data_IF_796855914333
#
_entry.id   IF_796855914333
#
_cell.length_a   1.000
_cell.length_b   1.000
_cell.length_c   1.000
_cell.angle_alpha   90.00
_cell.angle_beta   90.00
_cell.angle_gamma   90.00
#
_symmetry.space_group_name_H-M   'P 1'
#
loop_
_entity.id
_entity.type
_entity.pdbx_description
1 polymer ?
#
# COMPACT_ATOMS: atom_id res chain seq x y z
N UNK A 1 0.20 -2.32 23.32
CA UNK A 1 1.14 -2.49 21.99
C UNK A 1 1.66 -4.21 22.31
N UNK A 2 1.66 -4.86 21.16
CA UNK A 2 2.11 -6.25 21.41
C UNK A 2 3.27 -6.86 21.48
N UNK A 3 4.53 -5.86 21.75
CA UNK A 3 5.84 -5.92 21.92
C UNK A 3 5.96 -6.29 20.13
N UNK A 4 7.70 -7.13 20.62
CA UNK A 4 8.15 -7.50 19.87
C UNK A 4 8.04 -8.98 18.96
N UNK A 5 7.45 -10.01 19.94
CA UNK A 5 6.52 -11.16 19.49
C UNK A 5 5.31 -11.19 18.57
N UNK A 6 4.85 -10.02 19.24
CA UNK A 6 3.21 -9.44 18.45
C UNK A 6 3.72 -9.08 17.15
N UNK A 7 5.00 -8.05 17.06
CA UNK A 7 4.99 -7.81 15.71
C UNK A 7 5.33 -8.84 14.72
N UNK A 8 6.52 -9.83 15.27
CA UNK A 8 6.82 -11.10 14.67
C UNK A 8 5.62 -12.04 13.87
N UNK A 9 4.83 -12.00 14.85
CA UNK A 9 3.14 -13.10 14.03
C UNK A 9 2.70 -12.60 13.29
N UNK A 10 2.31 -10.86 13.57
CA UNK A 10 1.96 -10.09 12.64
C UNK A 10 2.53 -9.60 11.04
N UNK A 11 3.75 -9.73 11.01
CA UNK A 11 4.87 -9.86 10.06
C UNK A 11 4.68 -10.78 9.19
N UNK A 12 4.57 -12.08 9.96
CA UNK A 12 4.42 -13.73 9.47
C UNK A 12 2.99 -13.54 8.49
N UNK A 13 1.99 -13.38 9.61
CA UNK A 13 0.93 -13.10 8.49
C UNK A 13 0.96 -12.25 7.38
N UNK A 14 1.55 -10.79 7.62
CA UNK A 14 1.97 -10.25 5.97
C UNK A 14 2.23 -10.84 5.24
N UNK A 15 3.58 -11.50 5.59
CA UNK A 15 4.24 -12.29 4.49
C UNK A 15 3.94 -13.10 3.78
N UNK A 16 2.73 -14.44 4.62
CA UNK A 16 2.09 -15.46 3.82
C UNK A 16 0.95 -14.90 2.60
N UNK A 17 0.22 -13.35 2.83
CA UNK A 17 -0.59 -12.87 2.39
C UNK A 17 0.11 -12.17 1.29
N UNK A 18 1.11 -12.25 0.62
CA UNK A 18 1.86 -11.79 -0.05
C UNK A 18 1.21 -12.35 -1.44
N UNK A 19 0.87 -11.75 -2.38
CA UNK A 19 -0.04 -11.94 -3.62
C UNK A 19 1.45 -12.34 -4.67
N UNK A 20 2.44 -11.49 -4.66
CA UNK A 20 4.04 -11.75 -5.24
C UNK A 20 5.11 -11.57 -4.40
N UNK A 21 6.22 -11.89 -4.51
CA UNK A 21 7.81 -11.25 -4.09
C UNK A 21 7.74 -10.19 -4.45
N UNK A 22 7.72 -9.29 -2.89
CA UNK A 22 8.24 -7.88 -3.35
C UNK A 22 8.91 -7.42 -4.33
N UNK A 23 9.13 -6.63 -4.73
CA UNK A 23 9.19 -6.06 -6.06
C UNK A 23 8.89 -4.74 -6.47
N UNK A 24 9.61 -3.16 -6.86
CA UNK A 24 9.47 -2.17 -7.36
C UNK A 24 9.25 -1.55 -6.01
N UNK A 25 8.58 0.29 -6.43
CA UNK A 25 8.79 0.72 -5.34
C UNK A 25 7.10 1.33 -4.87
N UNK A 26 6.48 1.97 -4.39
CA UNK A 26 4.86 2.30 -3.87
C UNK A 26 4.40 2.29 -4.96
N UNK A 27 5.00 3.06 -6.35
CA UNK A 27 4.04 3.36 -7.32
C UNK A 27 3.76 2.09 -8.12
N UNK A 28 4.84 1.51 -8.34
CA UNK A 28 4.46 -0.02 -8.74
C UNK A 28 3.55 -1.17 -8.01
N UNK A 29 3.24 -0.49 -6.52
CA UNK A 29 1.93 -0.97 -5.63
C UNK A 29 0.91 -0.83 -6.41
N UNK A 30 0.68 0.39 -6.80
CA UNK A 30 -0.93 0.79 -6.90
C UNK A 30 -0.81 0.17 -8.36
N UNK A 31 0.33 0.31 -9.48
CA UNK A 31 0.11 -0.26 -10.72
C UNK A 31 -0.01 -2.20 -10.70
N UNK A 32 0.27 -2.50 -9.60
CA UNK A 32 -0.18 -3.54 -9.39
C UNK A 32 -1.39 -4.52 -9.26
N UNK A 33 -2.23 -3.36 -8.01
CA UNK A 33 -3.27 -2.96 -8.27
C UNK A 33 -4.24 -3.04 -9.67
N UNK A 34 -3.93 -1.90 -9.77
CA UNK A 34 -4.50 -1.45 -11.46
C UNK A 34 -4.65 -2.84 -12.10
N UNK A 35 -3.35 -3.68 -12.36
CA UNK A 35 -3.23 -4.99 -13.43
C UNK A 35 -3.73 -5.91 -12.89
N UNK A 36 -4.47 -5.78 -11.42
CA UNK A 36 -5.09 -7.10 -11.03
C UNK A 36 -4.32 -8.29 -10.35
N UNK A 37 -3.17 -7.85 -10.52
CA UNK A 37 -1.66 -8.86 -9.84
C UNK A 37 -2.21 -8.87 -8.47
N UNK A 38 -2.75 -8.01 -6.91
CA UNK A 38 -3.51 -7.70 -6.07
C UNK A 38 -4.13 -7.38 -5.75
N UNK A 39 -5.18 -7.37 -4.64
CA UNK A 39 -6.12 -6.85 -4.01
C UNK A 39 -5.57 -5.62 -3.10
N UNK A 40 -4.58 -5.69 -2.75
CA UNK A 40 -4.51 -3.89 -1.72
C UNK A 40 -2.88 -4.05 -1.92
N UNK A 41 -2.40 -2.75 -1.87
CA UNK A 41 -1.16 -2.41 -1.26
C UNK A 41 -1.02 -1.23 -0.20
N UNK A 42 0.56 -1.43 0.38
CA UNK A 42 0.72 -0.47 1.50
C UNK A 42 1.44 0.42 0.66
N UNK A 43 1.59 1.51 0.57
CA UNK A 43 2.38 2.65 0.41
C UNK A 43 2.46 4.39 0.41
N UNK A 44 3.01 5.08 0.49
CA UNK A 44 3.05 6.51 1.32
C UNK A 44 1.88 7.09 0.42
N UNK A 45 0.71 7.82 1.05
CA UNK A 45 0.39 8.67 0.40
C UNK A 45 0.93 9.40 -0.77
N UNK A 46 1.75 10.40 -0.20
CA UNK A 46 2.54 11.18 -1.14
C UNK A 46 3.06 10.89 -2.74
N UNK A 47 3.10 9.47 -2.88
CA UNK A 47 3.13 9.17 -4.34
C UNK A 47 2.01 8.80 -4.93
N UNK A 48 0.86 8.85 -4.06
CA UNK A 48 -0.89 9.21 -4.71
C UNK A 48 -1.21 10.86 -5.50
N UNK A 49 -0.12 11.52 -4.62
CA UNK A 49 0.06 13.33 -5.05
C UNK A 49 0.85 13.33 -6.41
N UNK A 50 1.59 12.23 -5.64
CA UNK A 50 2.78 12.53 -7.55
C UNK A 50 2.49 11.72 -8.38
N UNK A 51 1.35 10.82 -8.46
CA UNK A 51 1.08 10.02 -9.68
C UNK A 51 0.22 10.77 -10.25
N UNK A 52 -0.96 11.55 -9.18
CA UNK A 52 -2.10 12.18 -10.00
C UNK A 52 -1.67 13.18 -10.73
N UNK A 53 -0.79 14.08 -10.44
CA UNK A 53 0.04 15.42 -11.38
C UNK A 53 1.09 15.07 -11.99
N UNK A 54 1.09 13.66 -12.51
CA UNK A 54 2.17 13.25 -13.07
C UNK A 54 2.24 13.27 -14.94
N UNK A 55 2.84 15.08 -14.78
CA UNK A 55 3.27 15.03 -16.54
C UNK A 55 3.97 13.98 -17.33
N UNK A 56 4.68 13.80 -16.80
CA UNK A 56 5.74 12.74 -17.40
C UNK A 56 5.70 11.78 -17.73
N UNK A 57 4.64 11.59 -16.84
CA UNK A 57 4.14 9.23 -17.42
C UNK A 57 2.51 9.72 -16.94
N UNK A 58 1.83 10.09 -17.77
CA UNK A 58 0.20 10.16 -17.62
C UNK A 58 -0.33 8.88 -17.45
N UNK A 59 0.02 7.97 -17.57
CA UNK A 59 0.11 6.16 -17.25
C UNK A 59 0.00 6.31 -15.81
N UNK A 60 0.56 7.24 -14.87
CA UNK A 60 0.23 6.63 -13.63
C UNK A 60 -1.02 7.61 -13.19
N UNK A 61 -1.20 8.21 -13.71
CA UNK A 61 -2.63 8.77 -13.30
C UNK A 61 -4.18 7.95 -13.03
N UNK A 62 -3.84 7.62 -14.68
CA UNK A 62 -4.55 5.82 -14.33
C UNK A 62 -4.86 4.72 -13.27
N UNK A 63 -3.46 4.92 -13.20
CA UNK A 63 -2.90 3.74 -11.69
C UNK A 63 -3.58 4.50 -10.73
N UNK A 64 -3.46 5.67 -10.20
CA UNK A 64 -3.79 6.68 -9.20
C UNK A 64 -5.58 6.28 -9.28
N UNK A 65 -6.29 6.86 -10.12
CA UNK A 65 -7.34 6.87 -10.13
C UNK A 65 -8.23 5.43 -9.92
N UNK A 66 -7.27 4.46 -10.53
CA UNK A 66 -8.15 3.35 -10.19
C UNK A 66 -8.33 2.59 -9.02
N UNK A 67 -7.29 3.16 -7.84
CA UNK A 67 -7.69 2.85 -6.13
C UNK A 67 -7.95 3.34 -5.15
N UNK A 68 -8.55 2.99 -4.14
CA UNK A 68 -8.97 3.97 -2.92
C UNK A 68 -7.90 3.99 -1.84
N UNK A 69 -7.46 5.32 -1.40
CA UNK A 69 -6.84 5.19 -0.38
C UNK A 69 -7.61 5.05 1.05
N UNK A 70 -7.16 4.12 1.70
CA UNK A 70 -7.97 3.53 2.71
C UNK A 70 -6.86 4.23 4.06
N UNK A 71 -7.28 4.81 5.25
CA UNK A 71 -6.46 4.85 6.17
C UNK A 71 -6.54 3.82 7.38
N UNK A 72 -5.84 3.11 7.61
CA UNK A 72 -5.85 1.88 8.59
C UNK A 72 -6.50 2.79 9.78
N UNK A 73 -6.97 1.84 10.80
CA UNK A 73 -7.74 2.51 12.14
C UNK A 73 -7.24 1.63 13.13
N UNK A 74 -6.48 2.19 14.01
CA UNK A 74 -5.88 1.41 15.17
C UNK A 74 -6.42 1.70 16.21
N UNK A 75 -6.57 0.35 17.10
CA UNK A 75 -7.21 0.21 18.16
C UNK A 75 -6.92 0.81 19.14
N UNK A 76 -6.58 1.61 20.70
CA UNK A 76 -5.89 1.91 21.50
C UNK A 76 -4.94 3.28 21.44
N UNK A 77 -4.17 3.28 22.17
CA UNK A 77 -3.15 4.44 22.50
C UNK A 77 -1.95 4.47 21.53
N UNK A 78 -2.39 4.20 19.94
CA UNK A 78 -1.80 4.90 18.66
C UNK A 78 -2.34 5.07 17.84
N UNK A 79 -3.94 5.34 17.93
CA UNK A 79 -4.35 5.72 16.88
C UNK A 79 -4.68 7.47 17.16
N UNK A 80 -4.06 7.66 16.13
CA UNK A 80 -4.34 8.83 15.94
C UNK A 80 -5.01 9.49 14.56
N UNK A 81 -6.46 9.44 14.46
CA UNK A 81 -7.67 9.55 13.22
C UNK A 81 -7.06 10.65 12.59
#
# INVERSE_FOLDING_TARGET
>A
HMGEEGAKVWLQGVKDNLARKPQGNDRAQVKAVYAGECDIAIGMTYYMGKMLNNKKNPEQIEWANSVNVVYPKFTGEGGRT
#
